data_IF_424464322708
#
_entry.id   IF_424464322708
#
_cell.length_a   1.000
_cell.length_b   1.000
_cell.length_c   1.000
_cell.angle_alpha   90.00
_cell.angle_beta   90.00
_cell.angle_gamma   90.00
#
_symmetry.space_group_name_H-M   'P 1'
#
loop_
_entity.id
_entity.type
_entity.pdbx_description
1 polymer ?
#
# COMPACT_ATOMS: atom_id res chain seq x y z
N UNK A 1 25.80 20.92 19.79
CA UNK A 1 27.11 21.10 21.32
C UNK A 1 26.97 20.76 22.28
N UNK A 2 25.89 20.67 22.69
CA UNK A 2 25.75 20.92 24.15
C UNK A 2 25.11 18.72 24.98
N UNK A 3 25.07 18.20 23.93
CA UNK A 3 24.89 17.05 23.87
C UNK A 3 26.20 16.38 23.18
N UNK A 4 27.14 16.50 23.54
CA UNK A 4 28.44 16.16 22.83
C UNK A 4 28.98 15.91 21.60
N UNK A 5 28.34 16.86 20.80
CA UNK A 5 28.48 17.02 18.95
C UNK A 5 29.69 17.27 18.81
N UNK A 6 30.76 16.55 18.65
CA UNK A 6 32.60 17.19 18.30
C UNK A 6 32.06 17.62 16.46
N UNK A 7 31.01 17.12 15.67
CA UNK A 7 31.24 17.22 14.10
C UNK A 7 29.86 17.63 14.07
N UNK A 8 29.51 19.17 13.37
CA UNK A 8 28.31 19.49 12.71
C UNK A 8 28.06 19.52 11.24
N UNK A 9 27.45 19.10 10.49
CA UNK A 9 27.00 19.25 9.19
C UNK A 9 26.13 19.76 8.81
N UNK A 10 26.17 20.84 7.74
CA UNK A 10 25.12 22.07 7.43
C UNK A 10 25.05 22.30 6.22
N UNK A 11 24.20 22.75 5.41
CA UNK A 11 24.29 23.41 4.36
C UNK A 11 24.38 25.19 4.13
N UNK A 12 24.46 26.41 5.31
CA UNK A 12 24.84 27.28 5.35
C UNK A 12 25.44 27.57 6.62
N UNK A 13 26.47 28.70 6.07
CA UNK A 13 27.82 28.67 7.56
C UNK A 13 26.48 29.78 8.49
N UNK A 14 25.49 30.63 8.15
CA UNK A 14 24.77 31.37 9.05
C UNK A 14 24.57 30.59 10.08
N UNK A 15 24.17 29.53 9.22
CA UNK A 15 23.38 28.20 11.34
C UNK A 15 24.60 28.12 11.62
N UNK A 16 25.89 28.15 11.58
CA UNK A 16 27.00 27.54 12.09
C UNK A 16 27.40 28.97 13.39
N UNK A 17 26.89 30.06 12.93
CA UNK A 17 27.13 31.41 14.47
C UNK A 17 26.90 30.55 15.71
N UNK A 18 28.07 30.91 16.24
CA UNK A 18 28.30 30.55 18.07
C UNK A 18 28.48 28.83 18.33
N UNK A 19 29.06 28.54 17.20
CA UNK A 19 29.25 27.08 17.26
C UNK A 19 30.87 27.17 17.99
N UNK A 20 31.18 26.47 18.99
CA UNK A 20 32.44 26.50 19.57
C UNK A 20 33.51 25.91 18.35
N UNK A 21 34.44 26.88 18.86
CA UNK A 21 35.66 26.62 17.80
C UNK A 21 36.51 25.04 17.82
N UNK A 22 36.27 24.41 18.72
CA UNK A 22 36.55 22.72 18.97
C UNK A 22 35.73 22.09 18.11
N UNK A 23 34.38 22.52 17.85
CA UNK A 23 33.65 21.32 16.82
C UNK A 23 34.11 22.13 15.25
N UNK A 24 33.96 20.74 14.80
CA UNK A 24 34.41 20.87 13.65
C UNK A 24 32.61 20.95 12.55
N UNK A 25 33.08 22.12 12.01
CA UNK A 25 31.94 22.69 10.93
C UNK A 25 31.92 21.81 9.67
N UNK A 26 31.28 20.92 9.23
CA UNK A 26 31.50 20.13 7.27
C UNK A 26 30.67 20.88 6.83
N UNK A 27 30.62 21.93 6.00
CA UNK A 27 29.77 22.54 4.58
C UNK A 27 29.48 21.58 3.66
N UNK A 28 27.66 21.41 3.16
CA UNK A 28 27.74 20.63 2.00
C UNK A 28 26.51 20.98 1.51
N UNK A 29 26.09 20.54 0.22
CA UNK A 29 25.09 21.13 -0.59
C UNK A 29 23.90 20.58 -0.02
N UNK A 30 23.71 19.92 0.37
CA UNK A 30 22.53 19.02 0.51
C UNK A 30 22.87 18.27 2.10
N UNK A 31 22.64 18.65 3.28
CA UNK A 31 22.54 18.01 4.75
C UNK A 31 21.72 16.49 4.96
N UNK A 32 20.53 16.37 4.05
CA UNK A 32 19.94 15.13 3.78
C UNK A 32 20.40 14.51 3.16
N UNK A 33 21.24 14.45 1.97
CA UNK A 33 21.85 13.87 1.40
C UNK A 33 23.01 13.46 1.91
N UNK A 34 24.18 13.88 2.45
CA UNK A 34 25.00 13.82 3.58
C UNK A 34 24.63 12.50 4.68
N UNK A 35 23.54 13.15 5.53
CA UNK A 35 22.39 12.42 6.07
C UNK A 35 22.54 10.78 5.78
N UNK A 36 22.13 10.54 4.53
CA UNK A 36 21.78 9.31 3.59
C UNK A 36 23.65 8.84 3.84
N UNK A 37 24.63 9.02 3.32
CA UNK A 37 25.70 8.97 3.36
C UNK A 37 26.59 8.20 4.81
N UNK A 38 26.27 9.06 5.91
CA UNK A 38 26.53 9.19 6.71
C UNK A 38 26.14 7.81 7.81
N UNK A 39 24.90 8.13 7.50
CA UNK A 39 24.03 6.94 8.03
C UNK A 39 24.22 5.90 7.35
N UNK A 40 24.53 5.11 6.04
CA UNK A 40 25.20 4.15 5.39
C UNK A 40 26.58 3.99 6.34
N UNK A 41 27.72 4.62 6.17
CA UNK A 41 28.51 3.84 6.70
C UNK A 41 28.64 4.21 8.24
N UNK A 42 27.55 4.81 8.83
CA UNK A 42 27.93 4.21 10.29
C UNK A 42 27.11 2.76 10.89
N UNK A 43 26.16 2.33 9.74
CA UNK A 43 25.63 1.07 10.24
C UNK A 43 26.59 -0.17 9.06
N UNK A 44 27.79 0.44 8.51
CA UNK A 44 28.73 -0.61 7.72
C UNK A 44 27.54 -0.92 6.75
N UNK A 45 27.51 -0.18 5.80
CA UNK A 45 26.85 -0.36 4.09
C UNK A 45 25.51 -1.85 4.36
N UNK A 46 24.95 -1.80 5.22
CA UNK A 46 23.71 -2.68 5.25
C UNK A 46 23.32 -3.16 3.77
N UNK A 47 23.10 -2.22 3.46
CA UNK A 47 22.41 -2.37 1.18
C UNK A 47 23.32 -3.52 0.42
N UNK A 48 24.45 -3.71 0.99
CA UNK A 48 25.27 -4.29 0.41
C UNK A 48 25.37 -5.52 0.67
N UNK A 49 24.75 -5.66 2.15
CA UNK A 49 24.87 -6.74 2.65
C UNK A 49 23.67 -7.82 2.25
N UNK A 50 22.51 -7.14 1.41
CA UNK A 50 21.49 -7.43 1.57
C UNK A 50 21.07 -7.52 -0.30
N UNK A 51 20.14 -8.63 -0.84
CA UNK A 51 19.69 -8.50 -2.05
C UNK A 51 18.66 -6.76 -2.20
N UNK A 52 18.54 -5.80 -3.01
CA UNK A 52 17.70 -4.52 -2.43
C UNK A 52 16.78 -4.58 -4.05
N UNK A 53 15.62 -4.35 -3.27
CA UNK A 53 14.36 -4.15 -4.20
C UNK A 53 13.38 -2.97 -4.33
N UNK A 54 13.47 -2.02 -4.86
CA UNK A 54 13.26 -0.86 -4.51
C UNK A 54 11.61 -0.92 -5.27
N UNK A 55 10.61 -0.32 -4.75
CA UNK A 55 9.18 0.16 -5.41
C UNK A 55 8.65 1.27 -5.67
N UNK A 56 8.43 1.69 -6.77
CA UNK A 56 8.00 3.00 -6.90
C UNK A 56 6.67 2.93 -8.06
N UNK A 57 5.55 4.07 -7.87
CA UNK A 57 4.86 4.21 -9.01
C UNK A 57 3.54 5.03 -8.05
N UNK A 58 2.03 5.25 -8.63
CA UNK A 58 1.28 6.13 -7.67
C UNK A 58 0.72 4.99 -6.66
N UNK A 59 0.24 3.58 -7.09
CA UNK A 59 -0.54 2.58 -6.80
C UNK A 59 0.16 1.38 -6.79
N UNK A 60 -0.17 0.23 -6.42
CA UNK A 60 0.31 -0.60 -6.34
C UNK A 60 1.52 -1.29 -5.49
N UNK A 61 2.23 -0.25 -4.88
CA UNK A 61 3.59 -0.19 -4.38
C UNK A 61 3.49 -1.62 -3.09
N UNK A 62 2.69 -0.91 -2.17
CA UNK A 62 2.40 -2.04 -0.49
C UNK A 62 2.01 -3.34 -1.24
N UNK A 63 1.20 -3.12 -2.22
CA UNK A 63 0.78 -4.66 -2.59
C UNK A 63 1.74 -5.15 -2.92
N UNK A 64 2.57 -5.34 -3.98
CA UNK A 64 3.14 -5.62 -4.51
C UNK A 64 4.56 -5.77 -4.10
N UNK A 65 5.09 -5.39 -2.84
CA UNK A 65 6.01 -5.57 -1.79
C UNK A 65 5.87 -6.46 -1.20
N UNK A 66 4.90 -6.36 -0.70
CA UNK A 66 4.08 -7.60 0.03
C UNK A 66 4.03 -9.28 -0.84
N UNK A 67 3.40 -8.92 -1.82
CA UNK A 67 3.46 -10.17 -2.83
C UNK A 67 4.81 -10.85 -2.69
N UNK A 68 5.72 -9.57 -3.00
CA UNK A 68 7.07 -10.16 -3.30
C UNK A 68 7.88 -10.76 -1.93
N UNK A 69 7.51 -10.24 -0.82
CA UNK A 69 7.77 -10.36 0.50
C UNK A 69 7.40 -11.97 0.50
N UNK A 70 6.23 -12.56 0.58
CA UNK A 70 5.33 -13.67 0.79
C UNK A 70 5.49 -14.67 -0.13
N UNK A 71 6.06 -14.16 -1.35
CA UNK A 71 7.17 -15.52 -2.49
C UNK A 71 8.02 -15.90 -1.79
N UNK A 72 9.02 -14.59 -1.40
CA UNK A 72 10.04 -14.81 -1.11
C UNK A 72 10.22 -15.96 0.54
N UNK A 73 9.41 -15.98 0.86
CA UNK A 73 9.28 -16.67 2.24
C UNK A 73 8.83 -17.90 1.85
N UNK A 74 7.86 -18.36 0.89
CA UNK A 74 7.25 -19.49 0.42
C UNK A 74 8.56 -20.27 -0.12
N UNK A 75 9.55 -19.76 -0.59
CA UNK A 75 10.72 -20.01 -1.03
C UNK A 75 11.44 -20.50 0.05
N UNK A 76 11.15 -20.32 1.30
CA UNK A 76 12.21 -20.55 1.88
C UNK A 76 13.33 -19.31 2.18
N UNK A 77 12.91 -17.99 1.70
CA UNK A 77 13.95 -17.31 1.64
C UNK A 77 13.91 -15.89 2.55
N UNK A 78 14.50 -15.40 3.77
CA UNK A 78 14.44 -14.05 4.94
C UNK A 78 13.95 -13.02 4.07
N UNK A 79 13.49 -12.27 4.20
CA UNK A 79 12.81 -10.88 3.14
C UNK A 79 12.82 -10.38 4.31
N UNK A 80 13.38 -9.03 4.74
CA UNK A 80 12.78 -7.89 5.21
C UNK A 80 11.67 -6.96 4.24
N UNK A 81 11.15 -5.92 4.84
CA UNK A 81 10.18 -5.54 4.38
C UNK A 81 9.99 -3.91 4.93
N UNK A 82 9.89 -2.92 4.03
CA UNK A 82 10.10 -1.14 4.50
C UNK A 82 9.04 -0.62 3.78
N UNK A 83 7.79 -0.22 4.04
CA UNK A 83 6.85 0.04 3.51
C UNK A 83 5.32 0.87 4.60
N UNK A 84 4.74 1.06 3.94
CA UNK A 84 3.37 1.85 4.33
C UNK A 84 2.53 1.00 5.36
N UNK A 85 2.43 0.38 5.72
CA UNK A 85 2.11 -0.43 6.94
C UNK A 85 2.78 -0.81 7.67
N UNK A 86 4.05 -1.26 7.58
CA UNK A 86 5.22 -1.72 8.34
C UNK A 86 6.70 -1.93 8.01
N UNK A 87 7.97 -1.74 9.30
CA UNK A 87 8.98 -2.14 8.95
C UNK A 87 8.78 -3.47 9.28
N UNK A 88 9.12 -4.62 8.55
CA UNK A 88 9.34 -6.08 8.72
C UNK A 88 10.70 -6.63 9.05
N UNK A 89 11.08 -7.28 10.20
CA UNK A 89 12.73 -7.29 10.18
C UNK A 89 12.10 -9.08 10.87
N UNK A 90 12.60 -10.00 10.21
CA UNK A 90 12.42 -11.35 10.77
C UNK A 90 11.11 -11.21 10.62
N UNK A 91 10.67 -12.03 12.19
CA UNK A 91 9.56 -12.37 12.37
C UNK A 91 9.02 -10.81 13.30
N UNK A 92 9.74 -9.99 13.36
CA UNK A 92 9.36 -8.14 14.33
C UNK A 92 8.52 -7.52 13.28
N UNK A 93 7.60 -7.26 13.23
CA UNK A 93 6.75 -6.00 12.73
C UNK A 93 6.36 -5.18 13.54
N UNK A 94 7.09 -3.57 12.85
CA UNK A 94 6.78 -2.84 13.17
C UNK A 94 5.79 -1.72 12.80
N UNK A 95 5.22 -1.02 13.39
CA UNK A 95 4.20 -0.19 12.47
C UNK A 95 4.95 0.93 12.00
N UNK A 96 4.84 1.64 10.72
CA UNK A 96 5.16 2.38 9.77
C UNK A 96 4.45 4.04 10.08
N UNK A 97 5.61 5.28 10.25
CA UNK A 97 5.19 6.15 10.89
C UNK A 97 5.46 6.76 9.05
N UNK A 98 5.95 6.31 8.10
CA UNK A 98 6.03 6.92 6.55
C UNK A 98 6.08 6.09 5.75
N UNK A 99 5.56 5.80 4.26
CA UNK A 99 5.85 4.66 3.66
C UNK A 99 7.57 4.40 3.00
N UNK A 100 8.09 5.73 3.17
CA UNK A 100 9.56 5.45 2.85
C UNK A 100 10.00 6.34 4.51
N UNK A 101 10.61 5.99 4.60
CA UNK A 101 11.23 6.67 6.56
C UNK A 101 12.26 7.46 5.99
N UNK A 102 12.75 7.69 7.18
CA UNK A 102 14.06 9.00 7.07
C UNK A 102 15.40 7.97 6.79
N UNK A 103 16.52 8.50 6.34
CA UNK A 103 17.50 7.49 6.24
C UNK A 103 18.16 6.95 6.76
N UNK A 104 18.80 7.70 7.74
CA UNK A 104 19.08 6.74 8.94
C UNK A 104 18.21 5.57 9.69
N UNK A 105 16.84 5.96 9.65
CA UNK A 105 15.72 5.17 9.86
C UNK A 105 15.83 3.49 9.18
N UNK A 106 15.85 4.21 7.83
CA UNK A 106 16.10 2.86 6.47
C UNK A 106 17.67 2.34 6.85
N UNK A 107 18.68 3.02 7.31
CA UNK A 107 19.88 1.94 7.27
C UNK A 107 19.81 1.49 8.46
N UNK A 108 19.57 1.70 9.62
CA UNK A 108 18.87 1.32 10.85
C UNK A 108 18.26 -0.02 10.92
N UNK A 109 17.41 0.18 10.07
CA UNK A 109 16.39 -1.19 9.82
C UNK A 109 17.30 -2.16 9.30
N UNK A 110 17.88 -1.94 7.69
CA UNK A 110 18.85 -2.81 7.14
C UNK A 110 19.88 -3.45 7.53
N UNK A 111 19.92 -2.80 8.84
CA UNK A 111 21.57 -3.23 9.30
C UNK A 111 20.73 -4.75 10.22
N UNK A 112 19.79 -4.14 10.70
CA UNK A 112 18.62 -5.07 11.57
C UNK A 112 18.52 -6.04 11.16
N UNK A 113 17.66 -5.87 9.79
CA UNK A 113 17.46 -7.38 8.68
C UNK A 113 18.72 -8.09 8.48
N UNK A 114 20.14 -7.81 7.83
CA UNK A 114 20.98 -8.19 8.28
C UNK A 114 21.43 -9.00 9.58
N UNK A 115 21.53 -8.82 10.66
CA UNK A 115 21.59 -9.10 11.72
C UNK A 115 20.40 -10.59 12.40
N UNK A 116 19.71 -10.24 11.57
CA UNK A 116 18.41 -11.23 11.65
C UNK A 116 18.36 -12.12 10.50
N UNK A 117 19.55 -12.50 9.73
CA UNK A 117 19.87 -13.35 9.06
C UNK A 117 18.70 -13.59 7.50
N UNK A 118 18.16 -11.84 7.48
CA UNK A 118 17.40 -11.76 6.13
C UNK A 118 18.33 -12.14 4.54
N UNK A 119 18.26 -12.20 3.84
CA UNK A 119 18.89 -12.16 2.72
C UNK A 119 18.62 -11.33 1.56
N UNK A 120 16.95 -10.64 1.73
CA UNK A 120 16.40 -9.41 0.95
C UNK A 120 15.83 -8.31 1.57
N UNK A 121 15.90 -7.63 0.91
CA UNK A 121 15.14 -6.52 1.50
C UNK A 121 13.89 -5.48 0.19
N UNK A 122 12.88 -5.62 0.62
CA UNK A 122 11.66 -4.86 -0.54
C UNK A 122 11.56 -3.84 0.14
N UNK A 123 11.86 -3.03 -0.35
CA UNK A 123 11.36 -1.27 -0.21
C UNK A 123 10.29 -0.52 -0.82
N UNK A 124 9.30 0.38 -0.14
CA UNK A 124 8.63 1.16 -1.03
C UNK A 124 9.01 2.28 -0.56
N UNK A 125 9.71 2.80 -2.30
CA UNK A 125 9.79 3.94 -2.60
C UNK A 125 9.34 5.19 -3.02
N UNK A 126 8.52 5.74 -2.08
CA UNK A 126 8.40 6.96 -2.48
C UNK A 126 8.29 8.36 -3.28
N UNK A 127 7.93 8.78 -4.11
CA UNK A 127 8.38 10.55 -4.63
C UNK A 127 8.69 11.22 -3.48
N UNK A 128 8.44 10.92 -2.74
CA UNK A 128 9.16 12.20 -1.58
C UNK A 128 10.20 11.46 -0.62
N UNK A 129 10.44 10.26 -0.67
CA UNK A 129 11.58 9.85 -0.16
C UNK A 129 12.38 10.38 -1.24
N UNK A 130 12.82 10.21 -2.30
CA UNK A 130 13.47 9.88 -3.72
C UNK A 130 13.74 11.65 -3.77
N UNK A 131 12.88 13.04 -3.36
CA UNK A 131 12.64 14.01 -3.34
C UNK A 131 13.87 14.49 -2.27
N UNK A 132 13.61 13.81 -0.94
CA UNK A 132 14.17 13.96 -0.11
C UNK A 132 15.53 13.47 0.46
N UNK A 133 16.20 12.82 -0.61
CA UNK A 133 17.41 11.91 -0.63
C UNK A 133 17.38 11.13 0.67
N UNK A 134 16.04 10.47 0.91
CA UNK A 134 15.57 9.53 2.38
C UNK A 134 16.65 7.75 1.56
N UNK A 135 16.61 8.02 0.19
CA UNK A 135 17.29 6.68 -0.15
C UNK A 135 18.89 7.01 -0.94
N UNK A 136 19.18 8.02 -0.54
CA UNK A 136 20.71 8.14 -0.96
C UNK A 136 21.74 7.18 -0.73
N UNK A 137 22.80 6.78 -0.98
CA UNK A 137 23.50 6.21 -0.48
C UNK A 137 23.26 4.16 -0.65
N UNK A 138 22.21 4.18 -1.41
CA UNK A 138 21.56 3.21 -1.73
C UNK A 138 21.69 2.60 -2.85
N UNK A 139 22.13 1.58 -3.58
CA UNK A 139 22.26 1.23 -5.06
C UNK A 139 21.69 -0.07 -4.86
N UNK A 140 20.05 -0.05 -5.62
CA UNK A 140 19.19 -1.13 -5.44
C UNK A 140 19.41 -2.17 -6.75
N UNK A 141 19.64 -3.46 -6.23
CA UNK A 141 19.26 -4.50 -7.07
C UNK A 141 18.89 -4.44 -8.06
N UNK A 142 17.48 -4.09 -7.62
CA UNK A 142 16.19 -4.07 -8.54
C UNK A 142 15.43 -2.64 -8.35
N UNK A 143 14.80 -2.31 -9.21
CA UNK A 143 14.11 -1.26 -9.51
C UNK A 143 12.79 -1.63 -9.76
N UNK A 144 11.69 -1.30 -9.15
CA UNK A 144 10.16 -1.75 -10.22
C UNK A 144 9.52 -0.73 -10.19
N UNK A 145 8.68 -0.09 -11.61
CA UNK A 145 7.64 0.67 -11.99
C UNK A 145 6.50 0.10 -11.93
N UNK A 146 5.37 0.66 -11.35
CA UNK A 146 4.39 -0.30 -11.50
C UNK A 146 2.98 0.77 -12.07
N UNK A 147 3.20 1.81 -12.12
CA UNK A 147 2.37 3.00 -12.72
C UNK A 147 2.63 4.91 -12.59
N UNK A 148 2.13 5.45 -12.98
CA UNK A 148 1.96 6.92 -12.64
C UNK A 148 0.59 7.35 -13.63
N UNK A 149 0.13 8.18 -12.41
CA UNK A 149 -0.96 8.98 -12.60
C UNK A 149 -1.03 10.04 -11.89
N UNK A 150 -1.47 11.24 -12.28
CA UNK A 150 -1.70 12.52 -10.97
C UNK A 150 -1.81 11.98 -9.81
N UNK A 151 -1.16 12.43 -8.78
CA UNK A 151 -1.64 12.29 -7.39
C UNK A 151 -0.56 12.92 -7.13
N UNK A 152 -0.56 13.10 -5.24
CA UNK A 152 0.81 14.09 -4.75
C UNK A 152 0.86 15.60 -5.49
N UNK A 153 0.15 16.24 -6.11
CA UNK A 153 0.33 17.40 -6.21
C UNK A 153 -0.44 18.36 -5.43
N UNK A 154 0.54 19.41 -4.56
CA UNK A 154 -0.09 20.06 -3.58
C UNK A 154 0.80 21.12 -3.27
N UNK A 155 0.40 22.02 -2.17
CA UNK A 155 1.31 22.87 -1.79
C UNK A 155 2.54 22.11 -0.94
N UNK A 156 2.36 21.53 -0.28
CA UNK A 156 3.42 20.41 0.48
C UNK A 156 3.72 19.53 0.04
N UNK A 157 3.59 19.36 -0.86
CA UNK A 157 3.59 17.81 -1.65
C UNK A 157 5.02 18.26 -3.11
N UNK A 158 4.30 17.85 -4.45
CA UNK A 158 4.91 18.32 -5.64
C UNK A 158 4.15 19.01 -6.18
N UNK A 159 5.21 20.51 -6.75
CA UNK A 159 4.41 21.56 -7.36
C UNK A 159 3.95 21.52 -8.45
N UNK A 160 3.94 20.49 -9.12
CA UNK A 160 3.17 19.92 -10.78
C UNK A 160 4.03 18.27 -10.87
N UNK A 161 3.14 17.82 -11.61
CA UNK A 161 3.11 16.21 -12.34
C UNK A 161 4.57 16.56 -12.68
N UNK A 162 5.25 17.04 -13.53
CA UNK A 162 6.94 17.11 -13.89
C UNK A 162 8.26 16.65 -12.82
N UNK A 163 7.63 17.65 -11.60
CA UNK A 163 8.21 16.96 -10.22
C UNK A 163 8.33 15.76 -10.10
N UNK A 164 6.27 15.44 -9.72
CA UNK A 164 6.56 14.17 -9.16
C UNK A 164 6.73 12.99 -10.17
N UNK A 165 7.09 13.04 -11.56
CA UNK A 165 7.47 12.42 -12.61
C UNK A 165 9.13 12.06 -12.37
N UNK A 166 9.87 13.28 -12.15
CA UNK A 166 11.12 13.41 -11.79
C UNK A 166 11.36 13.00 -10.76
N UNK A 167 11.14 12.70 -9.99
CA UNK A 167 11.54 12.30 -8.53
C UNK A 167 11.24 10.90 -8.58
N UNK A 168 10.48 9.98 -9.14
CA UNK A 168 10.20 8.69 -9.39
C UNK A 168 11.16 8.49 -10.30
N UNK A 169 11.60 9.26 -11.16
CA UNK A 169 12.75 8.58 -12.53
C UNK A 169 13.78 8.19 -11.95
N UNK A 170 14.15 9.08 -10.36
CA UNK A 170 15.44 8.92 -9.69
C UNK A 170 15.96 7.26 -9.35
N UNK A 171 14.77 6.62 -8.87
CA UNK A 171 15.14 5.31 -8.70
C UNK A 171 15.90 4.45 -9.59
N UNK A 172 15.41 4.82 -10.75
CA UNK A 172 15.87 3.91 -12.10
C UNK A 172 17.45 4.58 -12.50
N UNK A 173 17.95 5.55 -11.82
CA UNK A 173 19.29 6.01 -11.89
C UNK A 173 19.95 5.55 -10.60
N UNK A 174 19.62 4.59 -9.60
CA UNK A 174 19.97 4.20 -8.37
C UNK A 174 19.65 2.31 -8.61
N UNK A 175 19.34 1.93 -9.70
CA UNK A 175 19.15 0.83 -9.62
C UNK A 175 20.12 0.16 -10.72
N UNK A 176 20.02 -1.50 -10.15
CA UNK A 176 20.75 -2.27 -11.96
C UNK A 176 20.04 -2.53 -12.62
N UNK A 177 19.01 -3.30 -12.19
CA UNK A 177 17.70 -4.15 -13.13
C UNK A 177 16.83 -2.73 -12.56
N UNK A 178 16.12 -2.03 -13.89
CA UNK A 178 14.62 -1.98 -14.02
C UNK A 178 13.38 -2.61 -14.44
N UNK A 179 12.69 -3.00 -13.31
CA UNK A 179 11.59 -3.73 -13.87
C UNK A 179 10.32 -2.18 -14.33
N UNK A 180 9.81 -2.75 -15.30
CA UNK A 180 8.89 -1.70 -15.71
C UNK A 180 7.65 -2.00 -16.38
N UNK A 181 6.37 -1.80 -15.80
CA UNK A 181 5.32 -1.76 -16.82
C UNK A 181 5.18 -1.09 -17.92
N UNK A 182 5.15 -2.17 -18.92
CA UNK A 182 5.12 -1.40 -20.75
C UNK A 182 3.88 -0.56 -20.84
N UNK A 183 2.82 -0.99 -20.36
CA UNK A 183 1.59 -0.48 -20.39
C UNK A 183 1.51 0.71 -19.91
N UNK A 184 2.30 1.17 -18.99
CA UNK A 184 2.30 2.56 -18.51
C UNK A 184 2.69 3.94 -19.77
N UNK A 185 2.10 4.86 -19.66
CA UNK A 185 2.29 5.89 -20.56
C UNK A 185 3.55 6.42 -20.55
N UNK A 186 3.86 6.44 -19.61
CA UNK A 186 5.17 6.93 -18.42
C UNK A 186 6.24 6.22 -18.61
N UNK A 187 6.51 5.13 -19.14
CA UNK A 187 7.13 3.77 -18.91
C UNK A 187 8.77 4.49 -19.36
N UNK A 188 8.33 5.11 -21.29
CA UNK A 188 9.44 5.77 -21.96
C UNK A 188 10.66 6.66 -20.63
N UNK A 189 9.64 7.86 -20.31
CA UNK A 189 9.87 9.00 -19.33
C UNK A 189 10.30 8.18 -18.04
N UNK A 190 10.04 7.40 -17.45
CA UNK A 190 10.26 6.90 -16.06
C UNK A 190 11.85 6.57 -16.74
N UNK A 191 12.34 5.69 -17.81
CA UNK A 191 13.81 5.12 -17.79
C UNK A 191 15.33 6.28 -18.24
N UNK A 192 14.38 7.97 -18.85
CA UNK A 192 15.12 8.86 -19.25
C UNK A 192 15.90 9.03 -18.52
N UNK A 193 17.67 9.10 -18.78
CA UNK A 193 18.71 9.46 -18.01
C UNK A 193 19.30 8.11 -16.71
N UNK A 194 18.32 7.25 -17.00
CA UNK A 194 18.69 5.88 -16.59
C UNK A 194 19.93 4.91 -17.60
N UNK A 195 20.23 4.23 -16.06
CA UNK A 195 21.83 3.10 -17.12
C UNK A 195 21.49 2.18 -16.59
N UNK A 196 20.53 1.52 -15.90
CA UNK A 196 20.19 0.00 -15.94
C UNK A 196 19.78 -0.93 -17.05
N UNK A 197 19.79 -1.99 -16.39
CA UNK A 197 19.15 -2.82 -17.37
C UNK A 197 17.73 -2.84 -17.56
N UNK A 198 16.75 -3.32 -18.42
CA UNK A 198 16.03 -3.24 -18.56
C UNK A 198 14.97 -4.29 -18.58
N UNK A 199 13.88 -5.02 -17.87
CA UNK A 199 13.09 -5.83 -18.07
C UNK A 199 11.14 -5.17 -18.09
N UNK A 200 10.97 -5.77 -18.66
CA UNK A 200 9.33 -5.20 -18.98
C UNK A 200 8.35 -6.03 -18.70
N UNK A 201 7.14 -5.77 -18.03
CA UNK A 201 6.05 -6.36 -18.28
C UNK A 201 4.81 -5.82 -18.52
N UNK A 202 3.68 -6.44 -19.25
CA UNK A 202 2.57 -6.11 -20.08
C UNK A 202 1.37 -6.96 -19.78
N UNK A 203 0.03 -6.43 -20.11
CA UNK A 203 -1.06 -7.83 -20.08
C UNK A 203 -1.34 -7.25 -21.44
N UNK A 204 -1.10 -5.81 -21.97
CA UNK A 204 -1.68 -5.15 -23.64
C UNK A 204 -0.40 -5.11 -24.65
N UNK A 205 0.73 -5.36 -24.15
CA UNK A 205 2.00 -4.88 -25.32
C UNK A 205 2.60 -6.04 -25.12
N UNK A 206 3.56 -6.50 -26.03
CA UNK A 206 4.87 -6.95 -26.27
C UNK A 206 6.20 -6.45 -24.91
N UNK A 207 6.01 -7.30 -24.61
CA UNK A 207 7.13 -7.60 -23.00
C UNK A 207 7.72 -8.43 -23.34
N UNK A 208 9.28 -8.74 -22.22
CA UNK A 208 9.57 -9.84 -21.12
C UNK A 208 8.52 -10.98 -20.86
N UNK A 209 7.75 -10.30 -20.19
CA UNK A 209 6.96 -11.47 -20.02
C UNK A 209 5.08 -10.66 -20.12
N UNK A 210 4.43 -11.18 -20.32
CA UNK A 210 3.18 -10.95 -20.77
C UNK A 210 1.70 -11.89 -20.26
N UNK A 211 0.86 -10.64 -19.88
CA UNK A 211 -0.50 -11.66 -19.34
C UNK A 211 -1.26 -11.79 -20.55
N UNK A 212 -2.17 -12.80 -20.53
CA UNK A 212 -3.12 -13.12 -21.79
C UNK A 212 -4.31 -13.96 -20.66
N UNK A 213 -5.54 -14.18 -21.76
CA UNK A 213 -6.29 -14.84 -20.77
C UNK A 213 -7.15 -14.35 -19.48
N UNK A 214 -6.67 -12.80 -19.11
CA UNK A 214 -7.29 -12.48 -17.66
C UNK A 214 -8.59 -12.86 -17.72
N UNK A 215 -9.00 -13.32 -16.57
CA UNK A 215 -10.17 -13.93 -15.84
C UNK A 215 -10.40 -13.31 -14.43
N UNK A 216 -11.30 -12.91 -13.94
CA UNK A 216 -12.14 -13.18 -12.91
C UNK A 216 -12.31 -14.11 -12.12
N UNK A 217 -11.81 -14.66 -11.08
CA UNK A 217 -11.73 -15.48 -10.31
C UNK A 217 -12.66 -15.60 -8.95
N UNK A 218 -13.87 -16.42 -8.63
CA UNK A 218 -14.45 -16.60 -7.82
C UNK A 218 -14.87 -18.01 -7.25
N UNK A 219 -13.89 -18.57 -6.42
CA UNK A 219 -13.87 -19.44 -6.04
C UNK A 219 -13.59 -19.89 -4.53
N UNK A 220 -14.99 -20.52 -3.91
CA UNK A 220 -15.18 -21.09 -2.91
C UNK A 220 -15.66 -19.34 -2.21
N UNK A 221 -16.09 -18.39 -2.74
CA UNK A 221 -16.13 -17.07 -2.15
C UNK A 221 -14.50 -16.14 -1.96
N UNK A 222 -13.39 -16.66 -2.29
CA UNK A 222 -12.32 -16.29 -2.47
C UNK A 222 -12.06 -15.62 -4.04
N UNK A 223 -12.35 -14.65 -3.81
CA UNK A 223 -12.24 -13.46 -5.24
C UNK A 223 -10.05 -13.44 -5.53
N UNK A 224 -10.46 -13.02 -7.18
CA UNK A 224 -9.36 -13.04 -7.48
C UNK A 224 -8.99 -13.15 -8.97
N UNK A 225 -7.90 -12.96 -9.61
CA UNK A 225 -7.99 -13.21 -11.26
C UNK A 225 -6.66 -14.29 -11.60
N UNK A 226 -7.32 -15.05 -12.44
CA UNK A 226 -6.85 -15.90 -13.47
C UNK A 226 -5.70 -14.99 -14.68
N UNK A 227 -5.06 -15.37 -15.26
CA UNK A 227 -4.18 -15.06 -16.44
C UNK A 227 -3.20 -16.13 -16.67
N UNK A 228 -2.76 -16.46 -17.80
CA UNK A 228 -1.75 -17.08 -18.72
C UNK A 228 -0.42 -16.17 -18.57
N UNK A 229 0.68 -16.48 -17.90
CA UNK A 229 1.90 -16.00 -18.16
C UNK A 229 2.69 -16.27 -19.80
N UNK A 230 3.26 -15.65 -20.93
CA UNK A 230 4.09 -16.06 -21.37
C UNK A 230 5.66 -15.08 -21.90
N UNK A 231 6.58 -15.65 -22.06
CA UNK A 231 7.54 -14.77 -22.07
C UNK A 231 8.55 -15.61 -21.46
N UNK A 232 9.89 -14.80 -20.11
CA UNK A 232 11.13 -15.49 -19.47
C UNK A 232 10.01 -16.56 -18.53
N UNK A 233 8.63 -16.85 -18.31
CA UNK A 233 7.97 -17.45 -17.78
C UNK A 233 6.64 -18.25 -18.48
N UNK A 234 6.34 -19.15 -18.58
CA UNK A 234 5.32 -19.85 -18.83
C UNK A 234 4.22 -20.91 -18.29
N UNK A 235 3.41 -19.89 -17.86
CA UNK A 235 2.47 -20.87 -16.77
C UNK A 235 1.01 -20.33 -16.58
N UNK A 236 0.31 -20.89 -16.12
CA UNK A 236 -1.06 -20.79 -15.99
C UNK A 236 -0.54 -19.71 -14.24
N UNK A 237 -1.48 -19.23 -14.11
CA UNK A 237 -1.24 -18.31 -12.69
C UNK A 237 -2.60 -17.51 -12.29
N UNK A 238 -2.78 -17.94 -10.81
CA UNK A 238 -4.26 -17.19 -9.84
C UNK A 238 -3.30 -16.35 -9.12
N UNK A 239 -4.12 -15.40 -8.44
CA UNK A 239 -3.99 -14.41 -7.54
C UNK A 239 -4.83 -13.98 -6.69
N UNK A 240 -5.57 -14.34 -5.53
CA UNK A 240 -6.42 -14.12 -4.75
C UNK A 240 -6.61 -12.67 -4.39
N UNK A 241 -5.91 -11.51 -4.57
CA UNK A 241 -6.39 -10.49 -5.00
C UNK A 241 -7.22 -9.70 -5.75
N UNK A 242 -8.13 -9.40 -6.17
CA UNK A 242 -9.71 -8.86 -6.66
C UNK A 242 -8.59 -8.05 -7.60
N UNK A 243 -9.35 -7.55 -8.83
CA UNK A 243 -8.67 -6.37 -10.00
C UNK A 243 -7.81 -6.33 -10.94
N UNK A 244 -7.79 -6.43 -11.87
CA UNK A 244 -7.01 -5.98 -12.81
C UNK A 244 -5.36 -6.13 -12.75
N UNK A 245 -5.29 -4.70 -11.76
CA UNK A 245 -4.18 -3.70 -11.50
C UNK A 245 -3.32 -5.25 -10.46
N UNK A 246 -4.17 -6.12 -9.87
CA UNK A 246 -3.21 -7.88 -9.10
C UNK A 246 -2.61 -8.38 -10.26
N UNK A 247 -3.40 -8.38 -11.42
CA UNK A 247 -2.11 -9.09 -12.61
C UNK A 247 -0.98 -8.08 -12.73
N UNK A 248 -0.91 -7.18 -13.07
CA UNK A 248 0.15 -6.29 -13.04
C UNK A 248 1.05 -6.48 -12.22
N UNK A 249 0.40 -6.43 -10.71
CA UNK A 249 1.64 -6.62 -9.58
C UNK A 249 2.00 -8.26 -9.38
N UNK A 250 1.20 -9.27 -9.67
CA UNK A 250 1.77 -10.37 -9.98
C UNK A 250 2.77 -10.44 -10.68
N UNK A 251 2.47 -9.98 -12.07
CA UNK A 251 3.35 -9.59 -13.39
C UNK A 251 5.14 -9.16 -12.79
N UNK A 252 4.89 -8.06 -12.22
CA UNK A 252 6.30 -7.28 -11.77
C UNK A 252 6.70 -8.40 -10.67
N UNK A 253 6.17 -9.28 -9.71
CA UNK A 253 6.58 -9.87 -8.96
C UNK A 253 7.49 -11.30 -9.38
N UNK A 254 6.28 -11.71 -10.72
CA UNK A 254 7.13 -12.76 -11.74
C UNK A 254 8.47 -12.51 -11.89
N UNK A 255 8.79 -11.61 -12.84
CA UNK A 255 9.87 -10.93 -12.98
C UNK A 255 11.10 -11.04 -12.24
N UNK A 256 10.70 -10.03 -11.25
CA UNK A 256 11.60 -9.81 -9.84
C UNK A 256 12.12 -11.13 -9.53
N UNK A 257 11.28 -12.04 -9.33
CA UNK A 257 11.78 -13.32 -8.53
C UNK A 257 12.42 -13.92 -9.57
N UNK A 258 11.89 -14.41 -10.64
CA UNK A 258 12.61 -14.94 -11.80
C UNK A 258 14.38 -14.39 -11.86
N UNK A 259 14.33 -13.48 -12.07
CA UNK A 259 15.79 -12.33 -11.87
C UNK A 259 16.34 -13.33 -10.30
N UNK A 260 16.00 -13.86 -9.91
CA UNK A 260 16.24 -13.96 -8.30
C UNK A 260 17.03 -15.49 -8.59
N UNK A 261 16.08 -15.67 -9.39
CA UNK A 261 15.80 -17.77 -9.43
C UNK A 261 15.16 -18.22 -8.76
N UNK A 262 14.48 -17.44 -8.34
CA UNK A 262 13.18 -18.53 -7.25
C UNK A 262 12.64 -19.55 -8.23
N UNK A 263 12.14 -20.62 -7.72
CA UNK A 263 11.58 -21.78 -8.59
C UNK A 263 10.46 -21.14 -9.20
N UNK A 264 9.51 -21.49 -10.04
CA UNK A 264 8.43 -21.10 -10.58
C UNK A 264 7.38 -21.69 -9.63
N UNK A 265 7.37 -22.74 -9.72
CA UNK A 265 6.38 -22.99 -8.32
C UNK A 265 6.21 -22.59 -7.08
N UNK A 266 7.05 -21.90 -6.63
CA UNK A 266 7.23 -21.12 -5.59
C UNK A 266 6.76 -19.97 -5.47
N UNK A 267 6.95 -19.11 -7.05
CA UNK A 267 6.11 -18.12 -6.93
C UNK A 267 5.13 -18.38 -7.78
N UNK A 268 4.56 -19.41 -8.26
CA UNK A 268 2.92 -19.40 -8.02
C UNK A 268 2.34 -19.76 -6.94
N UNK A 269 2.88 -20.84 -5.77
CA UNK A 269 2.01 -21.10 -4.49
C UNK A 269 2.03 -19.78 -3.98
N UNK A 270 2.87 -18.48 -3.68
CA UNK A 270 3.10 -17.57 -3.39
C UNK A 270 2.01 -16.47 -3.48
N UNK A 271 1.59 -16.42 -5.11
CA UNK A 271 0.81 -15.66 -5.95
C UNK A 271 -0.65 -15.83 -5.50
N UNK A 272 -0.63 -17.48 -5.60
CA UNK A 272 -2.31 -18.03 -4.36
C UNK A 272 -2.58 -17.98 -2.96
N UNK A 273 -1.46 -17.85 -2.23
CA UNK A 273 -1.42 -17.64 -0.88
C UNK A 273 -1.74 -16.30 -0.85
N UNK A 274 -1.15 -15.31 -1.35
CA UNK A 274 -0.83 -14.11 -0.83
C UNK A 274 -1.83 -13.40 -0.41
N UNK A 275 -1.77 -12.62 1.05
CA UNK A 275 -2.71 -11.82 1.30
C UNK A 275 -2.48 -10.13 1.73
N UNK A 276 -2.99 -8.88 1.66
CA UNK A 276 -1.84 -7.98 2.19
C UNK A 276 -3.25 -7.15 2.76
N UNK A 277 -2.58 -7.32 4.21
CA UNK A 277 -3.47 -6.53 5.04
C UNK A 277 -4.27 -5.46 5.01
N UNK A 278 -5.38 -4.73 4.37
CA UNK A 278 -6.24 -3.98 3.97
C UNK A 278 -6.09 -3.42 2.53
N UNK A 279 -5.64 -3.72 1.90
CA UNK A 279 -5.60 -3.82 0.67
C UNK A 279 -6.53 -4.97 -0.37
N UNK A 280 -8.13 -4.85 -0.09
CA UNK A 280 -9.25 -5.81 -1.15
C UNK A 280 -9.05 -6.58 -0.27
N UNK A 281 -8.80 -6.63 0.76
CA UNK A 281 -8.58 -7.81 1.90
C UNK A 281 -10.00 -8.62 2.28
N UNK A 282 -9.77 -9.98 1.61
CA UNK A 282 -10.98 -10.97 1.97
C UNK A 282 -10.81 -11.87 3.11
N UNK A 283 -12.32 -11.59 4.07
CA UNK A 283 -12.33 -12.04 5.32
C UNK A 283 -13.34 -13.11 5.23
N UNK A 284 -12.84 -14.47 5.23
CA UNK A 284 -13.56 -15.55 5.16
C UNK A 284 -15.09 -15.79 6.15
N UNK A 285 -15.67 -15.16 5.98
CA UNK A 285 -16.63 -15.82 7.63
C UNK A 285 -18.25 -16.33 6.82
N UNK A 286 -18.09 -16.21 5.87
CA UNK A 286 -19.27 -17.11 4.99
C UNK A 286 -18.68 -17.50 3.56
N UNK A 287 -19.26 -18.46 2.81
CA UNK A 287 -19.82 -18.67 1.61
C UNK A 287 -20.68 -18.10 1.01
N UNK A 288 -21.84 -17.52 1.50
CA UNK A 288 -22.74 -16.80 0.62
C UNK A 288 -22.47 -15.38 0.46
N UNK A 289 -21.52 -14.92 1.03
CA UNK A 289 -21.46 -13.26 0.88
C UNK A 289 -20.02 -13.13 1.47
N UNK A 290 -19.08 -12.07 0.50
CA UNK A 290 -17.90 -11.14 1.12
C UNK A 290 -17.66 -10.26 2.24
N UNK A 291 -16.85 -10.46 2.44
CA UNK A 291 -16.59 -9.50 3.78
C UNK A 291 -15.18 -8.92 3.33
N UNK A 292 -14.93 -7.61 2.53
CA UNK A 292 -13.64 -7.00 2.63
C UNK A 292 -13.33 -5.80 2.58
N UNK A 293 -11.87 -5.66 3.57
CA UNK A 293 -11.36 -4.54 4.02
C UNK A 293 -10.34 -3.91 3.48
N UNK A 294 -10.33 -2.65 2.90
CA UNK A 294 -9.34 -1.80 2.33
C UNK A 294 -9.39 -0.58 3.05
N UNK A 295 -8.31 0.14 2.50
CA UNK A 295 -8.07 1.64 2.86
C UNK A 295 -8.43 2.83 1.94
N UNK A 296 -8.97 2.41 1.48
CA UNK A 296 -9.49 3.69 0.55
C UNK A 296 -9.94 4.47 1.18
N UNK A 297 -9.53 5.71 1.05
CA UNK A 297 -10.14 6.79 1.88
C UNK A 297 -10.15 8.48 0.77
N UNK A 298 -10.09 8.27 -0.05
CA UNK A 298 -10.49 9.21 -1.13
C UNK A 298 -11.17 8.73 -2.26
N UNK A 299 -10.92 9.82 -3.11
CA UNK A 299 -12.44 9.23 -4.50
C UNK A 299 -11.92 8.58 -5.09
N UNK A 300 -10.66 8.67 -5.76
CA UNK A 300 -10.17 8.12 -6.90
C UNK A 300 -9.65 6.32 -6.21
N UNK A 301 -9.27 6.40 -4.98
CA UNK A 301 -9.33 4.83 -4.55
C UNK A 301 -10.65 3.96 -3.99
N UNK A 302 -12.17 5.35 -3.60
CA UNK A 302 -12.83 4.38 -3.44
C UNK A 302 -14.04 3.64 -4.48
N UNK A 303 -14.22 4.91 -5.79
CA UNK A 303 -14.07 4.90 -6.73
C UNK A 303 -13.54 3.19 -7.36
N UNK A 304 -12.16 3.60 -7.56
CA UNK A 304 -11.38 2.41 -8.33
C UNK A 304 -11.80 0.98 -8.03
N UNK A 305 -12.09 0.80 -6.46
CA UNK A 305 -12.35 -0.57 -5.67
C UNK A 305 -13.84 -0.69 -5.67
N UNK A 306 -14.62 -0.05 -5.73
CA UNK A 306 -16.14 -0.18 -6.09
C UNK A 306 -16.33 -0.55 -7.09
N UNK A 307 -15.70 -0.01 -8.33
CA UNK A 307 -15.56 -0.12 -9.89
C UNK A 307 -15.03 -1.97 -10.06
N UNK A 308 -14.12 -2.02 -8.98
CA UNK A 308 -13.27 -3.52 -9.01
C UNK A 308 -14.21 -4.57 -8.64
N UNK A 309 -14.68 -4.59 -7.47
CA UNK A 309 -15.84 -5.52 -7.31
C UNK A 309 -17.17 -5.33 -8.06
N UNK A 310 -17.51 -4.36 -8.41
CA UNK A 310 -18.93 -4.55 -9.84
C UNK A 310 -18.31 -5.23 -10.19
N UNK A 311 -17.08 -5.79 -11.44
CA UNK A 311 -16.83 -6.92 -12.21
C UNK A 311 -17.00 -7.67 -11.89
N UNK A 312 -17.15 -8.19 -10.80
CA UNK A 312 -17.36 -9.43 -9.94
C UNK A 312 -19.26 -9.65 -10.11
N UNK A 313 -19.85 -8.87 -10.78
CA UNK A 313 -21.02 -9.26 -10.84
C UNK A 313 -22.20 -9.30 -9.66
N UNK A 314 -21.43 -8.84 -8.24
CA UNK A 314 -22.05 -8.61 -6.61
C UNK A 314 -23.70 -8.98 -6.99
N UNK A 315 -24.18 -9.18 -6.13
CA UNK A 315 -25.90 -9.24 -5.86
C UNK A 315 -26.02 -7.81 -5.62
N UNK A 316 -25.34 -7.17 -4.16
CA UNK A 316 -24.87 -6.18 -4.08
C UNK A 316 -23.64 -5.89 -3.49
N UNK A 317 -23.51 -4.44 -3.38
CA UNK A 317 -22.04 -3.90 -2.92
C UNK A 317 -22.71 -3.08 -1.74
N UNK A 318 -22.13 -3.09 -0.49
CA UNK A 318 -22.72 -2.58 0.65
C UNK A 318 -21.25 -1.77 1.18
N UNK A 319 -21.09 -1.03 1.61
CA UNK A 319 -20.03 -0.33 1.47
C UNK A 319 -20.50 0.83 3.07
N UNK A 320 -19.55 0.43 3.80
CA UNK A 320 -19.15 0.71 4.85
C UNK A 320 -18.11 1.91 5.33
N UNK A 321 -18.11 3.11 5.85
CA UNK A 321 -17.91 4.35 5.57
C UNK A 321 -18.00 5.11 6.36
N UNK A 322 -16.72 6.16 6.73
CA UNK A 322 -17.17 7.33 6.97
C UNK A 322 -15.59 7.88 6.43
N UNK A 323 -15.56 9.47 7.56
CA UNK A 323 -13.81 10.43 6.84
C UNK A 323 -13.65 10.71 8.25
N UNK A 324 -12.26 10.88 7.88
CA UNK A 324 -11.70 11.54 9.12
C UNK A 324 -11.55 12.91 9.54
N UNK A 325 -11.93 13.30 10.37
CA UNK A 325 -12.28 14.49 11.26
C UNK A 325 -10.98 15.50 10.72
N UNK A 326 -11.02 16.90 11.15
CA UNK A 326 -9.84 17.55 10.76
C UNK A 326 -9.40 17.61 9.19
N UNK A 327 -9.93 17.30 8.42
CA UNK A 327 -9.33 17.16 6.77
C UNK A 327 -10.18 17.95 5.81
N UNK A 328 -10.36 17.89 4.83
CA UNK A 328 -10.92 18.91 3.51
C UNK A 328 -12.53 18.03 3.97
N UNK A 329 -13.15 19.13 3.88
CA UNK A 329 -14.54 18.69 3.62
C UNK A 329 -14.89 18.19 2.36
N UNK A 330 -14.36 18.99 1.63
CA UNK A 330 -14.21 18.59 0.09
C UNK A 330 -13.83 16.72 -0.49
N UNK A 331 -13.24 16.03 0.32
CA UNK A 331 -12.47 14.86 0.41
C UNK A 331 -13.93 13.89 0.86
N UNK A 332 -15.39 14.63 1.51
CA UNK A 332 -16.41 14.06 2.71
C UNK A 332 -16.92 13.92 1.59
N UNK A 333 -17.44 15.18 0.46
CA UNK A 333 -18.45 14.92 -0.58
C UNK A 333 -17.97 14.39 -1.64
N UNK A 334 -16.84 14.20 -2.09
CA UNK A 334 -16.47 13.56 -3.23
C UNK A 334 -16.42 11.37 -2.90
N UNK A 335 -16.27 11.29 -1.84
CA UNK A 335 -16.52 9.95 -0.87
C UNK A 335 -17.59 9.73 -0.93
N UNK A 336 -18.34 10.33 -0.71
CA UNK A 336 -20.05 10.38 -0.65
C UNK A 336 -20.85 9.90 -2.28
N UNK A 337 -20.01 10.96 -2.99
CA UNK A 337 -20.43 10.88 -4.66
C UNK A 337 -19.93 9.90 -5.04
N UNK A 338 -18.81 9.48 -4.65
CA UNK A 338 -17.97 8.33 -5.56
C UNK A 338 -18.97 6.55 -4.69
N UNK A 339 -19.10 6.52 -3.73
CA UNK A 339 -20.12 5.40 -2.69
C UNK A 339 -21.64 5.59 -3.44
N UNK A 340 -21.99 6.72 -3.15
CA UNK A 340 -23.49 6.76 -3.58
C UNK A 340 -23.94 6.36 -5.17
N UNK A 341 -22.90 6.75 -6.22
CA UNK A 341 -22.52 6.23 -7.83
C UNK A 341 -22.69 4.69 -7.78
N UNK A 342 -21.90 3.76 -7.03
CA UNK A 342 -21.17 2.63 -7.30
C UNK A 342 -21.63 1.67 -5.94
N UNK A 343 -22.05 1.81 -5.12
CA UNK A 343 -22.38 1.22 -4.14
C UNK A 343 -24.35 0.90 -3.96
N UNK A 344 -24.80 0.16 -3.93
CA UNK A 344 -26.25 -0.29 -3.73
C UNK A 344 -26.73 0.25 -2.42
N UNK A 345 -25.89 0.17 -1.28
CA UNK A 345 -26.36 0.94 -0.03
C UNK A 345 -25.16 1.08 0.72
N UNK A 346 -24.93 2.20 1.08
CA UNK A 346 -24.04 3.10 2.00
C UNK A 346 -24.80 2.83 3.38
N UNK A 347 -23.41 2.50 4.10
CA UNK A 347 -23.33 2.45 5.49
C UNK A 347 -22.78 3.45 6.48
N UNK A 348 -23.00 5.11 6.82
CA UNK A 348 -22.00 5.68 7.24
C UNK A 348 -21.57 5.71 8.44
N UNK A 349 -20.38 5.87 8.75
CA UNK A 349 -20.30 5.81 10.74
C UNK A 349 -19.04 6.40 10.80
N UNK A 350 -18.22 6.18 11.91
CA UNK A 350 -17.15 6.70 12.10
C UNK A 350 -16.09 5.84 11.87
N UNK A 351 -14.93 6.87 11.27
CA UNK A 351 -13.57 6.51 10.85
C UNK A 351 -12.59 7.34 12.07
N UNK A 352 -11.82 8.14 11.58
CA UNK A 352 -10.93 8.93 13.42
C UNK A 352 -11.54 10.37 13.04
N UNK A 353 -12.63 10.43 14.06
CA UNK A 353 -13.11 11.90 14.39
C UNK A 353 -12.52 13.15 14.79
N UNK A 354 -11.57 12.61 15.53
CA UNK A 354 -10.15 13.20 16.42
C UNK A 354 -11.35 14.32 17.18
N UNK A 355 -11.03 15.44 16.46
CA UNK A 355 -12.22 16.81 17.29
C UNK A 355 -12.98 17.33 16.82
N UNK A 356 -14.21 16.58 15.68
CA UNK A 356 -15.21 16.72 15.04
C UNK A 356 -16.05 15.91 15.74
N UNK A 357 -17.46 16.29 15.53
CA UNK A 357 -19.02 15.26 15.80
C UNK A 357 -18.54 14.35 14.54
N UNK A 358 -19.22 13.05 14.88
CA UNK A 358 -19.32 11.99 13.68
C UNK A 358 -20.56 12.37 12.86
N UNK A 359 -21.39 12.82 13.45
CA UNK A 359 -22.88 13.58 12.65
C UNK A 359 -22.43 14.54 11.71
N UNK A 360 -21.46 15.17 12.10
CA UNK A 360 -21.05 16.59 10.90
C UNK A 360 -20.56 16.26 10.01
N UNK A 361 -19.18 15.09 10.22
CA UNK A 361 -18.90 14.15 9.38
C UNK A 361 -20.06 13.42 7.98
N UNK A 362 -20.57 13.09 8.81
CA UNK A 362 -21.40 12.30 7.90
C UNK A 362 -22.74 13.33 7.21
N UNK A 363 -23.07 14.39 7.46
CA UNK A 363 -23.65 15.45 6.82
C UNK A 363 -23.24 15.90 5.80
N UNK A 364 -22.16 16.05 6.13
CA UNK A 364 -20.93 15.95 4.95
C UNK A 364 -20.50 15.13 3.74
N UNK A 365 -21.25 14.07 4.13
CA UNK A 365 -20.23 12.80 3.50
C UNK A 365 -21.81 12.23 2.66
N UNK A 366 -23.22 13.14 3.15
CA UNK A 366 -24.64 12.98 2.67
C UNK A 366 -24.54 14.25 1.42
N UNK A 367 -24.20 14.96 1.40
CA UNK A 367 -23.87 15.65 0.62
C UNK A 367 -23.48 15.23 -1.18
N UNK A 368 -22.32 14.36 -1.03
CA UNK A 368 -22.16 13.91 -1.77
C UNK A 368 -23.29 12.25 -2.55
N UNK A 369 -23.55 11.57 -1.60
CA UNK A 369 -24.77 10.61 -1.78
C UNK A 369 -25.76 11.20 -2.31
N UNK A 370 -26.29 12.41 -1.97
CA UNK A 370 -27.65 13.48 -2.57
C UNK A 370 -27.47 13.44 -4.12
N UNK A 371 -26.31 13.28 -4.62
CA UNK A 371 -26.01 13.76 -5.88
C UNK A 371 -26.36 11.88 -7.12
N UNK A 372 -27.07 11.29 -6.24
CA UNK A 372 -27.33 10.07 -6.90
C UNK A 372 -28.37 9.32 -6.32
N UNK A 373 -28.97 9.93 -5.53
CA UNK A 373 -30.39 9.57 -5.06
C UNK A 373 -29.86 8.15 -4.30
N UNK A 374 -28.72 8.15 -3.49
CA UNK A 374 -28.11 6.73 -2.64
C UNK A 374 -28.92 6.22 -1.73
N UNK A 375 -29.10 4.97 -1.43
CA UNK A 375 -29.43 4.13 -0.81
C UNK A 375 -28.55 4.53 0.55
N UNK A 376 -28.90 4.86 2.13
CA UNK A 376 -28.19 4.90 2.89
C UNK A 376 -28.39 4.71 4.50
N UNK A 377 -28.14 4.40 5.50
CA UNK A 377 -28.04 4.17 6.88
C UNK A 377 -27.03 5.19 7.12
N UNK A 378 -27.39 5.19 8.72
CA UNK A 378 -26.81 5.95 9.42
C UNK A 378 -26.26 5.38 11.08
N UNK A 379 -24.94 4.90 10.89
CA UNK A 379 -24.71 4.03 12.93
C UNK A 379 -23.50 4.61 13.04
N UNK A 380 -23.52 5.15 13.88
CA UNK A 380 -22.21 6.37 14.17
C UNK A 380 -21.09 5.37 15.10
N UNK A 381 -21.68 4.37 15.78
CA UNK A 381 -20.60 3.29 16.00
C UNK A 381 -20.21 2.12 15.25
N UNK A 382 -18.44 2.63 14.55
CA UNK A 382 -18.45 1.48 14.02
C UNK A 382 -18.46 0.18 13.98
N UNK A 383 -18.50 -0.41 15.19
CA UNK A 383 -18.36 -1.59 15.48
C UNK A 383 -19.89 -2.28 15.13
N UNK A 384 -21.26 -1.30 15.34
CA UNK A 384 -22.51 -1.53 15.07
C UNK A 384 -22.59 -1.64 13.84
N UNK A 385 -22.01 -0.81 13.01
CA UNK A 385 -22.17 -0.47 11.52
C UNK A 385 -21.97 -2.16 10.57
N UNK A 386 -20.63 -2.41 11.53
CA UNK A 386 -20.22 -3.90 10.43
C UNK A 386 -20.81 -4.49 11.13
N UNK A 387 -21.86 -4.94 12.41
CA UNK A 387 -22.51 -5.59 12.54
C UNK A 387 -23.67 -5.83 11.64
N UNK A 388 -24.09 -4.63 11.68
CA UNK A 388 -25.14 -4.31 10.84
C UNK A 388 -25.43 -5.01 9.58
N UNK A 389 -24.32 -4.52 8.70
CA UNK A 389 -23.64 -5.44 7.62
C UNK A 389 -23.78 -6.74 7.50
N UNK A 390 -23.25 -7.30 8.54
CA UNK A 390 -23.28 -8.69 8.26
C UNK A 390 -24.26 -9.23 8.81
N UNK A 391 -24.93 -8.62 9.80
CA UNK A 391 -26.52 -9.62 9.84
C UNK A 391 -27.54 -9.21 8.99
N UNK A 392 -27.34 -8.46 8.32
CA UNK A 392 -28.58 -8.13 7.24
C UNK A 392 -27.73 -8.31 5.53
N UNK A 393 -26.66 -9.15 5.78
CA UNK A 393 -26.61 -9.65 4.91
C UNK A 393 -27.14 -10.18 3.82
N UNK A 394 -27.47 -10.61 2.15
CA UNK A 394 -28.02 -11.35 1.21
C UNK A 394 -26.97 -11.98 0.64
N UNK A 395 -27.53 -12.64 -0.06
CA UNK A 395 -26.71 -14.35 -1.12
C UNK A 395 -25.77 -13.62 -1.72
N UNK A 396 -24.74 -13.42 -2.17
CA UNK A 396 -23.82 -12.33 -3.03
C UNK A 396 -23.77 -10.94 -3.23
N UNK A 397 -23.76 -10.79 -1.86
CA UNK A 397 -23.37 -9.68 -1.45
C UNK A 397 -21.73 -9.62 -1.34
N UNK A 398 -21.89 -8.47 -1.61
CA UNK A 398 -20.11 -7.47 -1.08
C UNK A 398 -19.70 -6.87 -0.42
N UNK A 399 -19.82 -7.06 1.02
CA UNK A 399 -19.20 -6.08 2.32
C UNK A 399 -17.94 -5.13 1.83
N UNK A 400 -18.01 -4.33 1.85
CA UNK A 400 -16.70 -3.16 1.82
C UNK A 400 -16.26 -2.35 3.06
N UNK A 401 -15.55 -2.65 3.78
CA UNK A 401 -15.40 -1.55 4.97
C UNK A 401 -14.09 -0.97 4.34
N UNK A 402 -14.05 0.91 4.45
CA UNK A 402 -13.66 1.51 3.88
C UNK A 402 -12.73 2.45 4.60
N UNK A 403 -11.41 2.70 3.94
CA UNK A 403 -10.80 3.78 4.91
C UNK A 403 -9.64 3.49 6.14
N UNK A 404 -10.17 2.22 7.00
CA UNK A 404 -9.28 2.10 7.98
C UNK A 404 -8.22 0.93 7.49
N UNK A 405 -8.65 0.12 6.86
CA UNK A 405 -7.86 -1.00 5.80
C UNK A 405 -6.52 -1.60 7.55
N UNK A 406 -5.28 -1.23 7.23
CA UNK A 406 -4.73 -1.89 8.03
C UNK A 406 -4.48 -1.35 9.68
N UNK A 407 -5.07 -0.11 9.78
CA UNK A 407 -5.19 0.72 11.30
C UNK A 407 -5.92 -0.53 12.05
N UNK A 408 -5.45 -0.22 13.56
CA UNK A 408 -5.97 -1.10 14.38
C UNK A 408 -6.34 0.07 15.61
N UNK A 409 -6.54 1.36 15.21
CA UNK A 409 -7.21 2.10 16.43
C UNK A 409 -7.74 3.17 15.74
N UNK A 410 -9.07 3.42 16.39
CA UNK A 410 -9.82 4.99 16.23
C UNK A 410 -9.05 5.75 17.06
N UNK A 411 -8.92 7.48 16.44
CA UNK A 411 -8.51 8.61 16.77
C UNK A 411 -9.55 9.43 17.37
N UNK A 412 -9.62 9.77 18.38
CA UNK A 412 -10.82 10.84 19.43
C UNK A 412 -9.98 12.01 20.67
N UNK A 413 -10.21 13.16 19.84
CA UNK A 413 -9.26 14.32 20.58
C UNK A 413 -7.97 14.11 20.92
N UNK A 414 -7.59 13.33 19.84
CA UNK A 414 -5.76 13.32 19.56
C UNK A 414 -5.75 12.15 20.75
N UNK A 415 -6.17 10.99 21.15
CA UNK A 415 -5.98 9.57 21.73
C UNK A 415 -5.98 8.84 20.80
N UNK A 416 -5.47 7.60 20.61
CA UNK A 416 -5.81 6.49 19.67
C UNK A 416 -6.10 5.65 20.78
N UNK A 417 -7.29 5.09 20.55
CA UNK A 417 -7.92 4.04 21.03
C UNK A 417 -7.78 2.72 20.18
N UNK A 418 -7.63 1.67 20.66
CA UNK A 418 -7.62 0.62 19.96
C UNK A 418 -8.93 -0.32 19.41
N UNK A 419 -9.07 -0.31 17.96
CA UNK A 419 -10.02 -0.87 17.21
C UNK A 419 -9.38 -1.28 16.12
N UNK A 420 -9.88 -2.55 15.67
CA UNK A 420 -9.76 -3.22 14.73
C UNK A 420 -10.89 -3.96 13.71
N UNK A 421 -10.57 -3.90 12.83
CA UNK A 421 -11.72 -3.88 11.74
C UNK A 421 -11.70 -5.59 11.46
N UNK A 422 -10.37 -6.35 11.45
CA UNK A 422 -10.69 -7.81 11.44
C UNK A 422 -11.08 -8.85 12.74
N UNK A 423 -10.47 -7.71 13.90
CA UNK A 423 -11.04 -8.26 15.06
C UNK A 423 -13.01 -8.61 15.09
N UNK A 424 -13.40 -7.22 15.16
CA UNK A 424 -14.62 -6.75 14.78
C UNK A 424 -15.23 -8.09 14.11
N UNK A 425 -14.84 -7.99 12.74
CA UNK A 425 -15.87 -8.52 11.99
C UNK A 425 -16.07 -10.74 12.50
N UNK A 426 -14.31 -11.13 13.19
CA UNK A 426 -14.38 -12.25 13.70
C UNK A 426 -14.89 -12.58 14.79
N UNK A 427 -15.32 -11.21 15.58
CA UNK A 427 -16.16 -11.66 16.88
C UNK A 427 -17.55 -11.46 16.18
N UNK A 428 -17.89 -10.71 15.62
CA UNK A 428 -19.59 -10.67 15.31
C UNK A 428 -19.80 -12.20 14.32
N UNK A 429 -18.87 -12.89 13.77
CA UNK A 429 -19.09 -14.23 12.95
C UNK A 429 -18.95 -15.39 14.09
N UNK A 430 -18.25 -15.17 15.27
CA UNK A 430 -18.47 -15.84 16.42
C UNK A 430 -19.59 -15.67 16.95
N UNK A 431 -20.00 -15.05 17.47
CA UNK A 431 -21.41 -14.10 18.15
C UNK A 431 -22.62 -14.98 17.14
N UNK A 432 -22.39 -14.50 16.21
CA UNK A 432 -23.45 -14.90 15.57
C UNK A 432 -23.47 -16.83 15.14
N UNK A 433 -22.47 -17.48 15.08
CA UNK A 433 -22.06 -18.87 15.17
C UNK A 433 -22.42 -19.27 16.45
N UNK A 434 -22.40 -19.01 17.80
CA UNK A 434 -22.67 -19.11 18.95
C UNK A 434 -24.53 -18.92 18.99
N UNK A 435 -24.58 -18.01 18.26
CA UNK A 435 -26.54 -17.61 18.76
C UNK A 435 -26.34 -16.79 19.57
N UNK A 436 -25.62 -16.18 19.66
CA UNK A 436 -25.46 -14.36 20.46
C UNK A 436 -26.28 -13.41 19.48
N UNK A 437 -26.00 -13.71 18.44
CA UNK A 437 -26.84 -12.60 17.62
C UNK A 437 -26.87 -13.33 16.08
N UNK A 438 -28.00 -12.90 15.82
CA UNK A 438 -28.66 -13.74 14.56
C UNK A 438 -28.56 -12.84 13.19
N UNK A 439 -28.81 -13.85 12.25
CA UNK A 439 -28.70 -13.07 11.04
C UNK A 439 -30.27 -12.93 10.25
N UNK A 440 -30.43 -11.91 9.50
CA UNK A 440 -31.73 -11.56 9.44
C UNK A 440 -32.50 -12.62 8.00
N UNK A 441 -31.38 -13.34 7.03
CA UNK A 441 -32.08 -13.16 6.27
C UNK A 441 -31.55 -14.44 5.24
N UNK A 442 -30.55 -15.26 6.34
CA UNK A 442 -29.70 -15.96 6.33
C UNK A 442 -28.94 -16.84 7.62
N UNK A 443 -27.88 -18.47 7.65
CA UNK A 443 -27.52 -18.41 8.32
C UNK A 443 -26.04 -18.47 8.00
N UNK A 444 -24.71 -17.83 8.86
CA UNK A 444 -23.47 -18.00 8.11
C UNK A 444 -22.98 -19.23 7.29
#
# INVERSE_FOLDING_TARGET
VEKGAGVIVAEREEACKGVPPEVTVILVESARHALAYLSAAYFDYPAKKLTTIGLTGTKGKTTTTYIIQDVLRQAGRKAGLIGTIATVIGETSIPAKNTTPESYEIHKAMAAMVDAGCQYMVMEVSSQGLKFDRTAGIQFDYGIFTNLSEDHIGPTEHPDFADYLDCKRRLFRQCRIGIINADDPYAQQILEGSTCEVRTFSAEKKADLMASDIRFLNEDGRLGMYFKASGIMNCDAKIHIPGRFSVYNALATMVVCHELGIPDDAVLAGLEDVQVKGRVEMIPISKKFNVIIDYAHNDVSTRSVLKTLREYDPGRIVAVFGCGGNRSKVRRYDIGEAAGELADLCILTSDNPRFEKVEDINNDIKVGLAKHDAAYIEINDRREAIAYAITHALPGDMIILLGKGHETYVEIEGVKHHFSEHEVVREIAEDIRAGRRKMEHMTL
#
